data_IF_025060030386
#
_entry.id   IF_025060030386
#
_cell.length_a   1.000
_cell.length_b   1.000
_cell.length_c   1.000
_cell.angle_alpha   90.00
_cell.angle_beta   90.00
_cell.angle_gamma   90.00
#
_symmetry.space_group_name_H-M   'P 1'
#
loop_
_entity.id
_entity.type
_entity.pdbx_description
1 polymer ?
#
# COMPACT_ATOMS: atom_id res chain seq x y z
N UNK A 1 -29.15 1.77 -13.17
CA UNK A 1 -28.63 2.66 -12.18
C UNK A 1 -27.26 3.22 -12.14
N UNK A 2 -27.15 4.24 -12.52
CA UNK A 2 -25.69 5.20 -12.82
C UNK A 2 -25.35 5.07 -11.87
N UNK A 3 -23.74 4.83 -11.10
CA UNK A 3 -23.55 4.79 -9.92
C UNK A 3 -22.29 6.11 -9.61
N UNK A 4 -22.05 6.67 -10.96
CA UNK A 4 -21.46 8.15 -11.58
C UNK A 4 -21.99 9.40 -10.54
N UNK A 5 -23.11 8.83 -9.74
CA UNK A 5 -24.03 9.59 -8.70
C UNK A 5 -23.01 9.99 -7.00
N UNK A 6 -22.68 8.46 -7.01
CA UNK A 6 -22.23 8.22 -6.04
C UNK A 6 -20.28 8.75 -5.60
N UNK A 7 -20.10 9.23 -6.19
CA UNK A 7 -18.86 9.88 -6.33
C UNK A 7 -18.83 11.13 -5.57
N UNK A 8 -17.95 11.18 -4.10
CA UNK A 8 -18.58 12.35 -3.77
C UNK A 8 -17.54 13.41 -4.56
N UNK A 9 -18.63 14.96 -4.52
CA UNK A 9 -17.87 15.98 -5.15
C UNK A 9 -17.10 16.83 -4.38
N UNK A 10 -16.32 16.45 -3.29
CA UNK A 10 -15.49 17.07 -2.74
C UNK A 10 -14.77 16.21 -1.65
N UNK A 11 -13.99 16.49 -0.99
CA UNK A 11 -13.16 15.56 0.23
C UNK A 11 -11.91 15.84 -0.58
N UNK A 12 -11.42 14.71 0.76
CA UNK A 12 -9.59 14.32 0.56
C UNK A 12 -9.54 13.59 -0.54
N UNK A 13 -8.56 13.86 -1.86
CA UNK A 13 -8.20 12.45 -2.62
C UNK A 13 -6.81 12.15 -2.39
N UNK A 14 -6.81 10.34 -2.65
CA UNK A 14 -5.89 9.61 -2.63
C UNK A 14 -5.60 9.13 -3.70
N UNK A 15 -4.45 9.25 -4.43
CA UNK A 15 -4.00 8.92 -5.77
C UNK A 15 -3.18 7.36 -4.93
N UNK A 16 -3.82 6.51 -6.45
CA UNK A 16 -3.75 4.88 -6.45
C UNK A 16 -3.07 4.55 -8.14
N UNK A 17 -1.86 3.38 -7.64
CA UNK A 17 -1.25 3.14 -8.44
C UNK A 17 -2.84 2.16 -9.54
N UNK A 18 -2.66 2.42 -10.87
CA UNK A 18 -3.64 1.77 -11.33
C UNK A 18 -3.71 0.32 -11.61
N UNK A 19 -2.30 -0.10 -11.78
CA UNK A 19 -2.11 -1.56 -11.48
C UNK A 19 -2.01 -2.34 -10.02
N UNK A 20 -2.16 -1.13 -9.45
CA UNK A 20 -2.59 -1.68 -7.71
C UNK A 20 -4.09 -1.69 -7.64
N UNK A 21 -4.81 -1.27 -8.19
CA UNK A 21 -6.21 -0.74 -7.59
C UNK A 21 -6.63 -2.22 -8.88
N UNK A 22 -5.98 -2.79 -10.28
CA UNK A 22 -6.19 -3.74 -11.23
C UNK A 22 -6.33 -5.45 -10.01
N UNK A 23 -5.03 -5.17 -9.82
CA UNK A 23 -4.44 -6.04 -9.02
C UNK A 23 -5.39 -6.83 -7.72
N UNK A 24 -5.92 -5.47 -6.95
CA UNK A 24 -6.97 -5.84 -5.64
C UNK A 24 -8.75 -6.03 -6.72
N UNK A 25 -8.69 -5.84 -7.81
CA UNK A 25 -10.05 -5.92 -8.26
C UNK A 25 -10.14 -7.51 -8.73
N UNK A 26 -8.88 -8.22 -9.12
CA UNK A 26 -8.58 -8.85 -9.94
C UNK A 26 -9.05 -10.26 -8.76
N UNK A 27 -8.08 -9.68 -7.73
CA UNK A 27 -8.09 -10.93 -5.99
C UNK A 27 -9.67 -10.99 -5.92
N UNK A 28 -10.72 -10.34 -6.40
CA UNK A 28 -12.11 -10.25 -5.89
C UNK A 28 -12.19 -10.23 -4.43
N UNK A 29 -11.31 -10.24 -3.51
CA UNK A 29 -11.19 -9.98 -2.22
C UNK A 29 -11.40 -8.48 -1.84
N UNK A 30 -12.79 -8.62 -0.85
CA UNK A 30 -13.22 -7.18 0.32
C UNK A 30 -12.34 -6.71 1.11
N UNK A 31 -11.80 -7.66 1.92
CA UNK A 31 -11.45 -7.90 3.09
C UNK A 31 -9.91 -7.36 2.58
N UNK A 32 -9.59 -7.74 2.04
CA UNK A 32 -8.21 -7.28 1.01
C UNK A 32 -7.93 -5.84 0.77
N UNK A 33 -9.23 -5.74 0.03
CA UNK A 33 -9.05 -4.04 -0.59
C UNK A 33 -9.05 -3.09 0.37
N UNK A 34 -10.36 -3.24 1.40
CA UNK A 34 -10.32 -2.38 2.22
C UNK A 34 -9.34 -2.18 3.56
N UNK A 35 -8.40 -3.35 3.65
CA UNK A 35 -7.65 -3.07 4.88
C UNK A 35 -6.51 -2.40 3.40
N UNK A 36 -6.24 -2.55 2.26
CA UNK A 36 -5.69 -1.55 1.75
C UNK A 36 -5.59 -0.41 1.98
N UNK A 37 -7.01 -0.34 1.41
CA UNK A 37 -7.52 1.58 1.21
C UNK A 37 -7.34 2.07 3.10
N UNK A 38 -7.24 1.30 3.85
CA UNK A 38 -7.26 1.50 5.49
C UNK A 38 -5.07 2.06 5.21
N UNK A 39 -4.55 0.99 4.83
CA UNK A 39 -3.74 1.57 5.18
C UNK A 39 -2.83 2.73 4.28
N UNK A 40 -3.22 2.82 3.14
CA UNK A 40 -3.00 3.86 2.53
C UNK A 40 -3.44 5.32 3.22
N UNK A 41 -4.61 5.00 3.58
CA UNK A 41 -5.25 6.22 4.37
C UNK A 41 -4.59 6.84 5.65
N UNK A 42 -3.81 5.52 6.43
CA UNK A 42 -3.08 5.93 7.72
C UNK A 42 -1.93 6.14 7.65
N UNK A 43 -1.20 5.55 6.46
CA UNK A 43 0.51 5.48 5.88
C UNK A 43 0.97 5.41 7.49
N UNK A 44 1.99 5.70 7.60
CA UNK A 44 2.97 5.04 9.04
C UNK A 44 2.10 5.02 10.51
N UNK A 45 1.01 5.68 10.22
CA UNK A 45 0.45 5.83 11.64
C UNK A 45 -0.32 4.36 11.70
N UNK A 46 -0.57 3.16 11.36
CA UNK A 46 -0.97 1.83 11.00
C UNK A 46 -0.69 1.15 12.37
N UNK A 47 -1.98 0.93 13.17
CA UNK A 47 -1.72 -0.48 13.97
C UNK A 47 -2.90 -1.04 13.77
N UNK A 48 -2.49 -2.55 13.77
CA UNK A 48 -3.24 -3.69 13.66
C UNK A 48 -4.36 -3.56 14.50
N UNK A 49 -4.64 -3.59 16.13
CA UNK A 49 -5.54 -3.50 17.00
C UNK A 49 -6.59 -2.30 16.21
N UNK A 50 -5.92 -1.25 16.10
CA UNK A 50 -7.39 -0.08 15.62
C UNK A 50 -7.50 -0.73 14.70
N UNK A 51 -6.56 -1.28 13.50
CA UNK A 51 -7.60 -1.58 12.14
C UNK A 51 -8.42 -2.31 12.31
N UNK A 52 -8.25 -3.52 13.39
CA UNK A 52 -8.95 -4.60 13.63
C UNK A 52 -10.42 -4.09 14.47
N UNK A 53 -10.56 -3.63 15.06
CA UNK A 53 -11.31 -2.28 15.58
C UNK A 53 -11.81 -1.60 14.69
N UNK A 54 -11.86 -0.74 13.92
CA UNK A 54 -12.32 0.22 12.96
C UNK A 54 -12.81 -0.28 12.10
N UNK A 55 -12.55 -1.18 11.04
CA UNK A 55 -12.56 -2.34 10.20
C UNK A 55 -13.47 -3.42 10.44
N UNK A 56 -13.76 -3.32 11.69
CA UNK A 56 -14.92 -4.65 12.36
C UNK A 56 -14.53 -5.86 12.15
N UNK A 57 -13.20 -6.31 11.77
CA UNK A 57 -12.70 -7.80 11.37
C UNK A 57 -12.51 -8.14 12.42
N UNK A 58 -12.74 -9.65 11.79
CA UNK A 58 -12.14 -10.76 12.76
C UNK A 58 -10.62 -11.13 12.38
N UNK A 59 -9.86 -11.73 13.97
CA UNK A 59 -8.61 -11.97 13.15
C UNK A 59 -8.43 -12.74 12.62
N UNK A 60 -9.30 -13.79 12.34
CA UNK A 60 -9.11 -14.66 10.89
C UNK A 60 -8.67 -14.04 9.52
N UNK A 61 -10.11 -13.41 9.37
CA UNK A 61 -10.11 -12.20 8.03
C UNK A 61 -9.25 -11.32 8.01
N UNK A 62 -8.51 -10.47 8.79
CA UNK A 62 -7.25 -9.64 8.55
C UNK A 62 -5.70 -10.39 8.15
N UNK A 63 -5.86 -11.99 9.03
CA UNK A 63 -4.55 -12.53 8.97
C UNK A 63 -5.18 -12.84 7.04
N UNK A 64 -5.60 -13.21 6.84
CA UNK A 64 -6.28 -13.81 5.31
C UNK A 64 -6.08 -12.58 4.45
N UNK A 65 -6.25 -11.39 4.89
CA UNK A 65 -6.48 -10.19 3.86
C UNK A 65 -5.04 -9.80 3.73
N UNK A 66 -4.32 -9.88 5.25
CA UNK A 66 -2.55 -9.70 5.06
C UNK A 66 -1.78 -10.68 3.91
N UNK A 67 -1.74 -12.13 4.07
CA UNK A 67 -1.81 -13.02 3.21
C UNK A 67 -1.64 -12.45 1.90
N UNK A 68 -3.23 -12.38 1.42
CA UNK A 68 -3.47 -12.30 0.23
C UNK A 68 -2.94 -10.64 0.22
N UNK A 69 -2.60 -10.21 0.29
CA UNK A 69 -1.87 -8.57 0.21
C UNK A 69 -0.38 -8.97 -0.07
N UNK A 70 -0.22 -9.79 0.75
CA UNK A 70 1.46 -10.05 0.33
C UNK A 70 1.41 -10.82 -0.54
N UNK A 71 1.03 -11.86 -1.22
CA UNK A 71 0.65 -12.85 -1.92
C UNK A 71 0.94 -11.71 -3.84
N UNK A 72 0.01 -10.47 -3.44
CA UNK A 72 -0.17 -9.56 -4.46
C UNK A 72 0.85 -8.94 -5.16
N UNK A 73 2.10 -9.16 -3.86
CA UNK A 73 3.04 -7.69 -3.31
C UNK A 73 2.90 -6.11 -3.26
N UNK A 74 1.45 -6.37 -3.13
CA UNK A 74 0.93 -5.05 -2.42
C UNK A 74 1.61 -4.26 -1.05
N UNK A 75 1.80 -5.40 -0.38
CA UNK A 75 1.97 -4.70 0.91
C UNK A 75 4.04 -5.19 0.97
N UNK A 76 4.65 -4.49 1.20
CA UNK A 76 6.09 -4.98 1.30
C UNK A 76 5.98 -4.98 3.08
N UNK A 77 6.16 -6.02 3.38
CA UNK A 77 6.81 -6.09 4.79
C UNK A 77 7.65 -5.63 5.58
N UNK A 78 7.96 -5.23 6.40
CA UNK A 78 9.13 -4.17 6.72
C UNK A 78 10.54 -4.92 6.47
N UNK A 79 10.45 -6.67 6.53
CA UNK A 79 11.30 -6.94 5.92
C UNK A 79 12.19 -7.23 4.90
N UNK A 80 11.41 -6.70 3.83
CA UNK A 80 11.99 -6.23 2.32
C UNK A 80 12.15 -5.14 1.99
N UNK A 81 12.17 -3.74 3.12
CA UNK A 81 12.26 -3.13 2.82
C UNK A 81 13.69 -2.27 3.00
N UNK A 82 14.44 -3.65 4.39
CA UNK A 82 15.57 -3.53 4.10
C UNK A 82 16.51 -4.07 2.88
N UNK A 83 16.11 -4.08 1.94
CA UNK A 83 16.88 -5.40 1.42
C UNK A 83 17.39 -4.19 -0.03
N UNK A 84 16.52 -2.98 -0.27
CA UNK A 84 16.60 -1.99 -0.87
C UNK A 84 17.36 -0.97 -0.24
N UNK A 85 18.34 -1.08 0.16
CA UNK A 85 19.80 0.12 0.58
C UNK A 85 20.18 0.47 -0.89
N UNK A 86 20.28 1.68 -1.23
CA UNK A 86 20.66 1.89 -2.37
C UNK A 86 22.11 1.86 -1.90
N UNK A 87 23.02 0.80 -2.47
CA UNK A 87 24.48 0.97 -2.26
C UNK A 87 25.22 2.40 -2.83
N UNK A 88 25.90 2.98 -1.71
CA UNK A 88 26.25 4.20 -1.89
C UNK A 88 27.35 4.55 -3.31
N UNK A 89 26.47 4.55 -4.06
CA UNK A 89 27.46 5.27 -5.76
C UNK A 89 28.28 6.30 -5.17
N UNK A 90 28.90 6.43 -4.84
CA UNK A 90 30.17 7.52 -4.32
C UNK A 90 30.12 8.29 -5.35
N UNK A 91 29.83 10.40 -5.66
CA UNK A 91 29.93 10.92 -7.03
C UNK A 91 31.31 10.95 -7.52
N UNK A 92 31.32 10.88 -8.55
CA UNK A 92 32.80 10.71 -9.31
C UNK A 92 33.95 12.44 -9.12
N UNK A 93 34.79 11.62 -8.30
CA UNK A 93 35.78 13.56 -8.46
C UNK A 93 36.17 13.63 -9.42
N UNK A 94 35.99 14.41 -9.82
CA UNK A 94 36.61 15.39 -10.90
C UNK A 94 37.95 15.67 -10.52
N UNK A 95 39.16 15.36 -10.45
CA UNK A 95 39.97 16.27 -10.14
C UNK A 95 40.54 17.22 -11.03
N UNK A 96 40.84 18.44 -11.32
CA UNK A 96 40.96 19.20 -12.20
C UNK A 96 42.62 18.96 -12.96
N UNK A 97 42.43 18.02 -13.41
CA UNK A 97 44.10 17.73 -13.75
C UNK A 97 43.72 17.24 -15.59
N UNK A 98 42.20 17.27 -15.51
CA UNK A 98 41.98 16.84 -16.87
C UNK A 98 40.97 17.89 -17.73
N UNK A 99 41.64 18.82 -17.81
CA UNK A 99 41.71 20.40 -18.47
C UNK A 99 42.57 20.53 -19.56
#
# INVERSE_FOLDING_TARGET
MSLTSLIPTGGEFCVLRAQVVDSLIACCDGDSALLYLYLVRQGQAFDERTALRELGMTRERFDRAVHTLTGLHLVTTPSELQQKKPSSSRPPRYTAAEM
#
